data_IF_621106011993
#
_entry.id   IF_621106011993
#
_cell.length_a   1.000
_cell.length_b   1.000
_cell.length_c   1.000
_cell.angle_alpha   90.00
_cell.angle_beta   90.00
_cell.angle_gamma   90.00
#
_symmetry.space_group_name_H-M   'P 1'
#
loop_
_entity.id
_entity.type
_entity.pdbx_description
1 polymer ?
#
# COMPACT_ATOMS: atom_id res chain seq x y z
N UNK A 1 -6.30 -5.37 18.13
CA UNK A 1 -5.56 -6.55 17.36
C UNK A 1 -4.08 -6.91 18.36
N UNK A 2 -3.51 -7.88 17.92
CA UNK A 2 -2.31 -8.54 18.76
C UNK A 2 -1.28 -7.91 17.80
N UNK A 3 -0.02 -7.75 17.76
CA UNK A 3 1.09 -7.53 16.82
C UNK A 3 1.10 -8.79 16.33
N UNK A 4 0.47 -10.61 16.61
CA UNK A 4 0.87 -11.56 15.27
C UNK A 4 -0.35 -11.57 14.32
N UNK A 5 -1.46 -10.52 14.76
CA UNK A 5 -2.52 -10.92 13.65
C UNK A 5 -2.44 -9.26 12.53
N UNK A 6 -1.59 -8.56 13.36
CA UNK A 6 -0.91 -7.55 12.43
C UNK A 6 -0.14 -7.71 11.17
N UNK A 7 1.01 -8.10 12.04
CA UNK A 7 2.19 -9.05 10.94
C UNK A 7 1.14 -9.82 9.96
N UNK A 8 0.24 -10.85 10.22
CA UNK A 8 -0.20 -11.78 9.56
C UNK A 8 -1.01 -10.91 8.62
N UNK A 9 -1.65 -10.10 8.88
CA UNK A 9 -3.02 -9.57 7.90
C UNK A 9 -1.48 -8.72 6.60
N UNK A 10 -0.64 -8.33 7.34
CA UNK A 10 0.59 -7.25 5.96
C UNK A 10 1.10 -8.31 5.38
N UNK A 11 1.33 -9.67 5.93
CA UNK A 11 2.13 -10.89 4.66
C UNK A 11 1.32 -10.98 3.62
N UNK A 12 -0.12 -11.04 3.75
CA UNK A 12 -1.64 -11.08 3.05
C UNK A 12 -1.64 -9.88 1.87
N UNK A 13 -1.53 -8.86 2.47
CA UNK A 13 -1.94 -7.67 1.77
C UNK A 13 -0.79 -7.35 0.73
N UNK A 14 0.48 -7.43 1.25
CA UNK A 14 1.81 -6.74 0.46
C UNK A 14 2.29 -7.50 -0.52
N UNK A 15 1.82 -8.95 -0.46
CA UNK A 15 1.67 -9.47 -2.10
C UNK A 15 0.55 -8.71 -3.08
N UNK A 16 -0.28 -8.51 -2.57
CA UNK A 16 -1.27 -8.04 -3.57
C UNK A 16 -1.33 -6.81 -4.11
N UNK A 17 -0.82 -5.70 -3.42
CA UNK A 17 -0.47 -4.85 -3.37
C UNK A 17 0.72 -4.73 -4.88
N UNK A 18 1.91 -5.88 -4.64
CA UNK A 18 3.23 -5.80 -5.34
C UNK A 18 2.59 -5.97 -7.00
N UNK A 19 1.38 -7.16 -6.76
CA UNK A 19 1.16 -7.84 -8.00
C UNK A 19 0.19 -6.66 -8.75
N UNK A 20 -0.45 -5.79 -7.82
CA UNK A 20 -1.28 -4.56 -8.54
C UNK A 20 -0.09 -3.49 -9.64
N UNK A 21 1.16 -3.26 -8.36
CA UNK A 21 2.16 -2.17 -8.84
C UNK A 21 3.08 -2.91 -10.09
N UNK A 22 3.27 -4.18 -9.93
CA UNK A 22 3.90 -4.49 -10.98
C UNK A 22 3.26 -4.87 -12.46
N UNK A 23 1.86 -4.88 -12.37
CA UNK A 23 1.20 -4.46 -13.47
C UNK A 23 0.83 -3.19 -14.03
N UNK A 24 1.38 -1.98 -13.09
CA UNK A 24 1.13 -1.17 -13.59
C UNK A 24 2.59 -0.44 -15.08
N UNK A 25 2.08 0.73 -15.80
CA UNK A 25 2.79 1.01 -17.05
C UNK A 25 3.97 1.96 -15.72
N UNK A 26 4.69 2.44 -16.54
CA UNK A 26 6.07 2.80 -15.62
C UNK A 26 5.34 4.45 -15.76
N UNK A 27 4.49 4.93 -16.66
CA UNK A 27 4.32 6.12 -16.31
C UNK A 27 3.40 6.60 -15.32
N UNK A 28 1.87 4.77 -14.93
CA UNK A 28 1.08 5.08 -13.88
C UNK A 28 1.89 5.56 -12.35
N UNK A 29 3.15 4.77 -12.15
CA UNK A 29 3.18 4.46 -11.34
C UNK A 29 3.61 6.09 -10.30
N UNK A 30 3.75 6.99 -10.51
CA UNK A 30 3.88 8.66 -10.33
C UNK A 30 2.81 8.92 -9.81
N UNK A 31 1.27 8.13 -10.33
CA UNK A 31 0.01 8.76 -10.36
C UNK A 31 -0.29 8.10 -8.99
N UNK A 32 -1.22 9.21 -8.20
CA UNK A 32 -2.06 9.61 -7.32
C UNK A 32 -2.77 8.19 -7.04
N UNK A 33 -2.47 7.15 -6.27
CA UNK A 33 -3.38 6.13 -5.76
C UNK A 33 -3.68 6.07 -4.81
N UNK A 34 -3.72 6.76 -3.45
CA UNK A 34 -4.88 7.37 -2.79
C UNK A 34 -4.29 8.60 -1.46
N UNK A 35 -5.64 9.07 -1.13
CA UNK A 35 -5.32 10.34 0.02
C UNK A 35 -5.61 9.75 1.56
N UNK A 36 -4.52 10.55 2.04
CA UNK A 36 -4.54 9.91 3.53
C UNK A 36 -4.17 11.29 4.25
N UNK A 37 -4.92 11.77 5.33
CA UNK A 37 -4.63 12.94 6.45
C UNK A 37 -4.03 14.30 5.29
N UNK A 38 -5.26 14.48 4.20
CA UNK A 38 -5.31 15.55 3.23
C UNK A 38 -3.93 15.36 2.37
N UNK A 39 -2.96 14.37 2.25
CA UNK A 39 -1.64 13.91 1.68
C UNK A 39 -1.77 12.98 0.33
N UNK A 40 -1.71 13.97 -0.78
CA UNK A 40 -1.42 12.47 -1.56
C UNK A 40 -0.62 11.56 -1.86
N UNK A 41 -0.68 10.71 -1.80
CA UNK A 41 0.43 9.31 -1.54
C UNK A 41 0.43 8.56 -3.56
N UNK A 42 1.31 8.76 -4.05
CA UNK A 42 1.56 7.99 -5.42
C UNK A 42 1.92 6.83 -5.15
N UNK A 43 1.66 6.00 -6.44
CA UNK A 43 2.00 4.16 -6.27
C UNK A 43 3.61 4.08 -6.16
N UNK A 44 4.41 5.15 -6.47
CA UNK A 44 5.62 5.05 -5.99
C UNK A 44 6.55 5.20 -4.11
N UNK A 45 5.27 6.47 -3.72
CA UNK A 45 5.53 6.68 -2.73
C UNK A 45 5.07 5.61 -1.85
N UNK A 46 3.59 4.60 -2.11
CA UNK A 46 3.05 3.58 -1.41
C UNK A 46 4.37 2.67 -1.28
N UNK A 47 4.82 1.66 -2.66
CA UNK A 47 6.09 1.61 -2.45
C UNK A 47 7.01 1.41 -1.58
N UNK A 48 7.34 2.27 -1.80
CA UNK A 48 8.33 2.81 -0.97
C UNK A 48 8.41 3.02 1.05
N UNK A 49 7.07 3.00 1.41
CA UNK A 49 6.84 2.93 2.66
C UNK A 49 6.46 1.28 2.85
N UNK A 50 5.70 0.85 1.87
CA UNK A 50 5.64 -0.40 2.00
C UNK A 50 6.72 -1.09 2.73
N UNK A 51 7.34 -0.83 1.16
CA UNK A 51 9.05 -1.51 1.32
C UNK A 51 10.03 -1.47 2.84
N UNK A 52 9.66 -0.20 3.74
CA UNK A 52 10.64 0.45 4.76
C UNK A 52 10.01 0.28 6.07
N UNK A 53 8.50 -0.86 5.77
CA UNK A 53 7.63 -1.24 6.85
C UNK A 53 7.39 -0.40 7.67
N UNK A 54 7.15 1.18 7.43
CA UNK A 54 6.83 2.34 7.70
C UNK A 54 5.22 2.10 8.31
N UNK A 55 5.09 2.38 9.50
CA UNK A 55 3.35 2.99 10.10
C UNK A 55 2.48 3.63 9.16
N UNK A 56 2.89 4.35 7.64
CA UNK A 56 2.24 4.37 7.12
C UNK A 56 1.65 3.89 5.96
N UNK A 57 3.15 3.25 5.55
CA UNK A 57 2.90 1.54 4.84
C UNK A 57 1.87 0.71 5.25
N UNK A 58 1.67 0.60 6.39
CA UNK A 58 0.36 -0.19 7.15
C UNK A 58 -0.80 0.44 6.74
N UNK A 59 -0.94 1.53 6.82
CA UNK A 59 -2.48 2.44 6.54
C UNK A 59 -2.74 2.58 5.24
N UNK A 60 -1.27 2.21 4.53
CA UNK A 60 -1.67 2.48 2.77
C UNK A 60 -2.38 0.87 2.67
N UNK A 61 -1.38 -0.03 2.88
CA UNK A 61 -2.30 -1.56 2.60
C UNK A 61 -4.16 -1.42 2.98
N UNK A 62 -4.17 -1.40 4.16
CA UNK A 62 -5.49 -1.28 4.73
C UNK A 62 -6.81 -0.44 4.15
N UNK A 63 -5.96 0.63 3.61
CA UNK A 63 -6.99 1.76 3.22
C UNK A 63 -7.49 1.07 1.75
N UNK A 64 -6.14 0.73 1.08
CA UNK A 64 -6.58 -0.22 -0.48
C UNK A 64 -6.83 -1.03 -0.38
N UNK A 65 -6.81 -2.23 0.36
CA UNK A 65 -7.73 -3.26 0.70
C UNK A 65 -9.05 -3.15 0.95
N UNK A 66 -9.40 -2.26 1.88
CA UNK A 66 -10.44 -1.67 2.05
C UNK A 66 -11.20 -1.18 0.91
N UNK A 67 -10.40 -0.05 -0.27
CA UNK A 67 -11.41 0.09 -1.21
C UNK A 67 -11.36 -0.64 -2.17
N UNK A 68 -10.85 -2.03 -2.43
CA UNK A 68 -10.55 -3.38 -3.47
C UNK A 68 -9.90 -2.71 -4.26
N UNK A 69 -9.11 -2.20 -4.09
CA UNK A 69 -8.12 -1.81 -5.17
C UNK A 69 -6.91 -2.97 -5.66
N UNK A 70 -6.39 -3.65 -4.37
CA UNK A 70 -5.61 -4.71 -4.16
C UNK A 70 -6.51 -5.57 -3.46
#
# INVERSE_FOLDING_TARGET
>A
MSKKEKFYKRSLQKPRFYKAYSNLPLNLRSEIVIVIDNQPISWKVAKLEIDNNTKLGDTILEKLEALRII
#
